data_IF_567513052241
#
_entry.id   IF_567513052241
#
_cell.length_a   1.000
_cell.length_b   1.000
_cell.length_c   1.000
_cell.angle_alpha   90.00
_cell.angle_beta   90.00
_cell.angle_gamma   90.00
#
_symmetry.space_group_name_H-M   'P 1'
#
loop_
_entity.id
_entity.type
_entity.pdbx_description
1 polymer ?
#
# COMPACT_ATOMS: atom_id res chain seq x y z
N UNK A 1 29.58 -11.52 10.27
CA UNK A 1 28.38 -11.18 9.74
C UNK A 1 27.04 -12.29 9.67
N UNK A 2 26.41 -12.27 10.33
CA UNK A 2 25.34 -13.73 10.12
C UNK A 2 24.25 -13.31 9.35
N UNK A 3 24.45 -13.68 7.87
CA UNK A 3 23.68 -13.21 6.66
C UNK A 3 22.21 -14.04 7.23
N UNK A 4 21.01 -13.57 8.19
CA UNK A 4 19.17 -13.88 8.63
C UNK A 4 18.95 -13.76 6.90
N UNK A 5 18.19 -14.88 6.98
CA UNK A 5 17.58 -14.99 5.45
C UNK A 5 16.21 -14.22 5.74
N UNK A 6 16.01 -13.29 5.22
CA UNK A 6 14.68 -12.47 5.24
C UNK A 6 13.64 -12.85 4.85
N UNK A 7 13.76 -14.35 5.21
CA UNK A 7 12.26 -14.87 4.58
C UNK A 7 12.11 -15.41 5.82
N UNK A 8 12.92 -15.63 6.85
CA UNK A 8 12.52 -15.93 8.38
C UNK A 8 12.43 -14.82 9.10
N UNK A 9 12.15 -13.64 8.49
CA UNK A 9 12.21 -12.50 9.70
C UNK A 9 10.09 -12.60 9.24
N UNK A 10 9.84 -12.02 10.38
CA UNK A 10 8.76 -11.75 10.42
C UNK A 10 8.47 -10.16 11.30
N UNK A 11 8.39 -9.13 10.72
CA UNK A 11 7.96 -7.85 11.46
C UNK A 11 6.30 -8.05 12.27
N UNK A 12 6.55 -7.06 13.25
CA UNK A 12 5.57 -6.17 13.76
C UNK A 12 4.57 -5.49 12.11
N UNK A 13 3.17 -5.87 12.39
CA UNK A 13 2.41 -5.49 11.61
C UNK A 13 2.28 -3.67 11.94
N UNK A 14 2.49 -2.64 10.69
CA UNK A 14 2.17 -1.48 10.77
C UNK A 14 0.72 -1.35 11.11
N UNK A 15 0.41 -0.70 11.87
CA UNK A 15 -0.98 0.10 12.27
C UNK A 15 -1.51 1.37 10.81
N UNK A 16 -2.57 1.06 10.44
CA UNK A 16 -3.74 1.85 9.83
C UNK A 16 -4.26 3.15 10.36
N UNK A 17 -3.32 3.79 10.40
CA UNK A 17 -3.43 5.10 11.29
C UNK A 17 -2.05 6.06 11.00
N UNK A 18 -3.16 7.53 10.38
CA UNK A 18 -2.26 8.80 10.12
C UNK A 18 -1.18 8.97 10.71
N UNK A 19 -1.19 8.97 11.98
CA UNK A 19 -0.03 9.80 12.79
C UNK A 19 1.14 8.18 12.89
N UNK A 20 0.90 7.12 12.56
CA UNK A 20 1.83 6.01 12.72
C UNK A 20 2.22 6.04 11.33
N UNK A 21 1.87 6.38 9.73
CA UNK A 21 1.86 5.74 8.64
C UNK A 21 3.21 8.03 9.03
N UNK A 22 2.77 8.59 8.85
CA UNK A 22 2.97 10.05 8.74
C UNK A 22 4.43 9.63 9.61
N UNK A 23 4.61 9.63 11.04
CA UNK A 23 6.15 9.59 11.29
C UNK A 23 6.87 8.26 10.60
N UNK A 24 6.35 7.20 9.85
CA UNK A 24 7.18 6.26 9.24
C UNK A 24 7.63 6.91 7.65
N UNK A 25 6.65 7.62 6.96
CA UNK A 25 7.02 8.43 6.11
C UNK A 25 8.04 9.33 6.29
N UNK A 26 7.59 10.23 7.02
CA UNK A 26 8.87 11.61 7.44
C UNK A 26 10.07 10.76 7.37
N UNK A 27 10.69 9.48 8.00
CA UNK A 27 11.61 9.01 8.41
C UNK A 27 12.21 8.19 6.91
N UNK A 28 11.07 8.10 6.02
CA UNK A 28 11.48 7.73 4.89
C UNK A 28 11.90 8.61 3.60
N UNK A 29 11.47 10.11 4.00
CA UNK A 29 12.11 11.66 3.73
C UNK A 29 11.00 12.30 3.10
N UNK A 30 9.69 11.57 3.11
CA UNK A 30 8.37 12.49 3.03
C UNK A 30 8.60 13.84 3.35
N UNK A 31 8.20 15.25 2.94
CA UNK A 31 8.35 16.07 3.46
C UNK A 31 6.57 16.62 4.13
N UNK A 32 6.34 16.42 5.10
CA UNK A 32 5.43 16.28 5.82
C UNK A 32 4.22 17.50 5.74
N UNK A 33 5.09 18.82 5.22
CA UNK A 33 4.50 20.16 4.64
C UNK A 33 4.09 20.43 3.69
N UNK A 34 4.35 19.43 2.64
CA UNK A 34 3.59 19.28 1.65
C UNK A 34 2.60 18.04 1.28
N UNK A 35 2.69 16.94 1.69
CA UNK A 35 2.00 15.86 1.57
C UNK A 35 2.16 15.13 3.11
N UNK A 36 0.76 14.68 3.17
CA UNK A 36 0.78 13.45 4.52
C UNK A 36 -0.69 12.59 4.60
N UNK A 37 -0.62 11.77 5.36
CA UNK A 37 -1.80 10.51 5.06
C UNK A 37 -2.85 10.91 6.00
N UNK A 38 -3.65 11.20 5.90
CA UNK A 38 -5.22 11.57 6.32
C UNK A 38 -6.04 10.44 6.55
N UNK A 39 -7.02 10.14 7.37
CA UNK A 39 -8.42 9.29 7.14
C UNK A 39 -9.04 9.58 6.23
N UNK A 40 -9.86 8.16 6.03
CA UNK A 40 -11.23 8.45 4.63
C UNK A 40 -12.09 8.01 5.62
N UNK A 41 -13.08 8.95 6.05
CA UNK A 41 -14.15 8.37 7.06
C UNK A 41 -15.33 7.87 6.51
N UNK A 42 -15.71 7.47 5.09
CA UNK A 42 -16.55 7.34 4.34
C UNK A 42 -16.48 7.74 3.03
N UNK A 43 -17.19 6.92 2.32
CA UNK A 43 -17.38 7.08 1.39
C UNK A 43 -17.96 8.06 0.03
N UNK A 44 -19.29 8.49 1.24
CA UNK A 44 -20.15 9.49 0.71
C UNK A 44 -19.37 10.67 0.27
N UNK A 45 -20.03 11.66 -0.60
CA UNK A 45 -19.53 12.65 -1.36
C UNK A 45 -18.95 13.77 -0.33
N UNK A 46 -19.88 13.87 0.91
CA UNK A 46 -19.77 14.83 1.82
C UNK A 46 -18.46 14.22 2.84
N UNK A 47 -18.35 13.41 3.21
CA UNK A 47 -16.81 12.54 4.13
C UNK A 47 -15.75 12.94 3.12
N UNK A 48 -15.97 12.11 1.60
CA UNK A 48 -14.96 12.75 1.11
C UNK A 48 -13.90 13.84 0.31
N UNK A 49 -15.34 14.66 0.66
CA UNK A 49 -14.98 16.12 0.01
C UNK A 49 -14.22 16.36 2.19
N UNK A 50 -14.12 15.87 3.12
CA UNK A 50 -13.84 16.10 4.33
C UNK A 50 -11.44 15.78 4.10
N UNK A 51 -11.13 15.29 2.80
CA UNK A 51 -10.28 14.62 2.25
C UNK A 51 -9.14 15.59 1.98
N UNK A 52 -8.51 16.66 2.41
CA UNK A 52 -7.45 17.43 1.46
C UNK A 52 -6.85 16.83 0.11
N UNK A 53 -6.97 17.97 -0.62
CA UNK A 53 -7.15 17.86 -2.15
C UNK A 53 -5.45 18.67 -2.48
N UNK A 54 -4.96 17.92 -3.66
CA UNK A 54 -5.37 16.88 -4.56
C UNK A 54 -4.75 15.43 -3.71
N UNK A 55 -5.24 14.13 -3.90
CA UNK A 55 -5.30 12.89 -3.53
C UNK A 55 -4.20 11.87 -4.81
N UNK A 56 -2.86 12.21 -3.81
CA UNK A 56 -2.39 11.38 -4.64
C UNK A 56 -1.68 9.89 -4.77
N UNK A 57 -2.14 9.53 -3.76
CA UNK A 57 -2.63 7.89 -3.52
C UNK A 57 -3.50 7.23 -2.60
N UNK A 58 -4.43 6.08 -2.17
CA UNK A 58 -4.67 5.75 -1.17
C UNK A 58 -4.31 4.50 -1.19
N UNK A 59 -4.39 4.09 0.36
CA UNK A 59 -3.75 3.16 1.23
C UNK A 59 -5.45 2.04 2.00
N UNK A 60 -5.66 0.81 1.32
CA UNK A 60 -6.55 0.06 1.97
C UNK A 60 -5.93 -0.76 2.94
N UNK A 61 -6.21 -1.13 4.18
CA UNK A 61 -6.46 -1.69 5.03
C UNK A 61 -8.19 -3.00 4.66
N UNK A 62 -7.81 -4.21 4.22
CA UNK A 62 -8.62 -5.20 4.29
C UNK A 62 -8.64 -6.37 4.84
N UNK A 63 -9.63 -7.09 5.31
CA UNK A 63 -9.70 -8.57 6.01
C UNK A 63 -9.03 -9.33 4.67
N UNK A 64 -8.06 -10.77 4.68
CA UNK A 64 -7.70 -11.59 3.95
C UNK A 64 -8.92 -12.97 4.41
N UNK A 65 -9.82 -12.30 3.82
CA UNK A 65 -10.82 -13.33 4.21
C UNK A 65 -11.35 -15.08 3.02
N UNK A 66 -11.56 -15.67 3.53
CA UNK A 66 -11.26 -17.44 3.31
C UNK A 66 -11.80 -17.14 1.74
N UNK A 67 -12.58 -16.49 1.22
CA UNK A 67 -12.86 -16.44 -0.37
C UNK A 67 -12.23 -15.49 -1.14
N UNK A 68 -11.59 -14.33 -0.52
CA UNK A 68 -10.14 -13.33 -0.71
C UNK A 68 -8.91 -14.76 -1.86
N UNK A 69 -8.89 -15.19 -1.17
CA UNK A 69 -7.57 -15.96 -1.69
C UNK A 69 -7.94 -17.00 -3.20
N UNK A 70 -8.99 -18.00 -3.33
CA UNK A 70 -9.35 -17.82 -4.37
C UNK A 70 -10.06 -17.05 -5.35
N UNK A 71 -10.34 -15.61 -5.15
CA UNK A 71 -10.71 -14.98 -6.14
C UNK A 71 -9.31 -14.38 -6.40
N UNK A 72 -8.44 -14.16 -5.79
CA UNK A 72 -6.83 -13.62 -5.80
C UNK A 72 -6.36 -14.69 -6.95
N UNK A 73 -6.53 -15.78 -7.03
CA UNK A 73 -5.84 -16.82 -7.71
C UNK A 73 -6.76 -16.83 -9.27
N UNK A 74 -8.01 -16.88 -9.00
CA UNK A 74 -8.97 -16.61 -10.39
C UNK A 74 -8.60 -15.58 -11.22
N UNK A 75 -8.16 -14.50 -10.58
CA UNK A 75 -7.61 -13.05 -11.29
C UNK A 75 -6.51 -13.17 -12.37
N UNK A 76 -5.55 -14.20 -11.10
CA UNK A 76 -3.72 -14.30 -11.94
C UNK A 76 -4.53 -15.33 -13.14
N UNK A 77 -4.98 -15.92 -12.77
CA UNK A 77 -5.33 -17.06 -14.09
C UNK A 77 -5.88 -16.23 -15.17
N UNK A 78 -6.77 -15.04 -15.13
CA UNK A 78 -7.45 -14.43 -15.83
C UNK A 78 -6.41 -13.46 -16.64
N UNK A 79 -5.47 -12.78 -15.69
CA UNK A 79 -4.35 -11.89 -16.63
C UNK A 79 -3.63 -12.84 -17.13
N UNK A 80 -3.29 -14.39 -16.90
CA UNK A 80 -2.15 -15.40 -17.53
C UNK A 80 -2.73 -15.53 -18.88
N UNK A 81 -3.92 -15.38 -19.38
CA UNK A 81 -4.84 -16.05 -20.18
C UNK A 81 -5.37 -15.04 -21.08
N UNK A 82 -5.72 -13.95 -20.36
CA UNK A 82 -6.61 -12.94 -21.32
C UNK A 82 -6.22 -11.78 -21.56
N UNK A 83 -4.24 -11.30 -20.70
CA UNK A 83 -3.90 -10.02 -20.53
C UNK A 83 -4.77 -9.44 -19.84
N UNK A 84 -3.66 -8.54 -19.68
CA UNK A 84 -3.74 -7.23 -18.63
C UNK A 84 -3.97 -5.72 -19.90
N UNK A 85 -5.03 -4.46 -19.21
CA UNK A 85 -4.70 -3.30 -19.36
C UNK A 85 -3.06 -2.91 -19.47
N UNK A 86 -2.90 -2.06 -20.39
CA UNK A 86 -1.23 -1.80 -20.88
C UNK A 86 -0.73 -0.87 -19.31
N UNK A 87 -0.03 -1.64 -18.58
CA UNK A 87 0.72 -0.86 -17.43
C UNK A 87 1.65 0.53 -17.64
N UNK A 88 1.26 1.21 -17.12
CA UNK A 88 2.72 2.50 -17.20
C UNK A 88 3.88 2.41 -17.49
N UNK A 89 4.70 2.70 -18.31
CA UNK A 89 6.41 1.81 -17.66
C UNK A 89 6.69 2.51 -16.76
N UNK A 90 6.25 3.77 -16.29
CA UNK A 90 7.01 4.45 -14.82
C UNK A 90 6.26 3.80 -13.50
N UNK A 91 4.89 2.53 -13.71
CA UNK A 91 4.49 2.34 -12.52
C UNK A 91 5.75 1.65 -11.97
N UNK A 92 5.93 1.85 -10.76
CA UNK A 92 7.21 1.05 -9.71
C UNK A 92 6.05 0.35 -8.92
N UNK A 93 6.66 -1.11 -9.09
CA UNK A 93 5.85 -2.17 -8.37
C UNK A 93 6.90 -3.09 -7.70
N UNK A 94 7.09 -3.61 -6.24
CA UNK A 94 7.70 -3.96 -5.81
C UNK A 94 7.23 -5.48 -5.34
N UNK A 95 7.34 -6.48 -5.23
CA UNK A 95 6.81 -7.99 -4.30
C UNK A 95 7.21 -7.98 -2.85
N UNK A 96 6.43 -7.80 -1.99
CA UNK A 96 6.31 -8.51 -0.28
C UNK A 96 6.88 -9.74 -0.65
N UNK A 97 8.47 -9.76 0.37
CA UNK A 97 9.00 -11.05 0.64
C UNK A 97 9.08 -11.19 2.25
N UNK A 98 8.93 -10.29 2.73
CA UNK A 98 8.81 -10.09 4.73
C UNK A 98 7.10 -10.25 4.93
N UNK A 99 7.47 -11.10 6.00
CA UNK A 99 5.47 -11.49 6.61
C UNK A 99 5.82 -10.48 7.26
N UNK A 100 4.47 -9.35 6.95
CA UNK A 100 3.96 -8.42 8.28
C UNK A 100 4.46 -7.21 7.54
N UNK A 101 5.07 -6.80 6.28
CA UNK A 101 5.52 -5.83 5.40
C UNK A 101 4.44 -5.12 4.53
N UNK A 102 3.51 -5.71 4.35
CA UNK A 102 2.23 -5.03 3.63
C UNK A 102 2.12 -3.37 3.83
N UNK A 103 1.98 -2.83 4.90
CA UNK A 103 1.82 -1.39 5.48
C UNK A 103 3.38 -0.77 4.75
N UNK A 104 4.32 -1.47 5.28
CA UNK A 104 5.98 -0.67 4.69
C UNK A 104 5.61 -0.73 3.21
N UNK A 105 5.22 -1.57 2.44
CA UNK A 105 4.91 -1.67 1.06
C UNK A 105 3.80 -0.78 0.36
N UNK A 106 2.54 -0.91 1.18
CA UNK A 106 1.72 0.11 0.42
C UNK A 106 2.12 1.70 0.90
N UNK A 107 2.97 1.95 1.90
CA UNK A 107 3.24 3.34 2.12
C UNK A 107 4.69 3.58 0.66
N UNK A 108 5.78 2.66 0.63
CA UNK A 108 6.82 2.79 -0.51
C UNK A 108 5.94 3.14 -1.82
N UNK A 109 4.90 1.97 -1.80
CA UNK A 109 4.82 2.26 -3.35
C UNK A 109 3.61 3.53 -3.16
N UNK A 110 3.06 4.21 -2.51
CA UNK A 110 2.63 5.54 -2.47
C UNK A 110 3.41 6.24 -2.25
N UNK A 111 4.64 6.49 -1.96
CA UNK A 111 5.41 7.31 -1.95
C UNK A 111 6.24 7.36 -3.39
N UNK A 112 6.67 6.38 -3.92
CA UNK A 112 7.69 6.30 -5.46
C UNK A 112 6.18 6.68 -6.37
N UNK A 113 5.02 6.54 -6.36
CA UNK A 113 4.28 6.49 -7.66
C UNK A 113 3.46 7.75 -7.36
N UNK A 114 3.23 8.24 -6.25
CA UNK A 114 2.51 9.78 -6.36
C UNK A 114 2.80 10.55 -6.00
N UNK A 115 3.38 10.83 -7.19
CA UNK A 115 4.46 12.50 -7.32
C UNK A 115 3.28 13.77 -7.43
#
# INVERSE_FOLDING_TARGET
>A
MVTKNLNDTVAVPLEANPEVMNDWAEKAGLVISQDRFYDILGFDDELLDLVPKPVKAVILLFPVLDDVIPQQKEEDVRIAQEGQHPIDETVVWIEQTVHNWCGTMAILHALINGQ
#
